data_IF_985307988063
#
_entry.id   IF_985307988063
#
_cell.length_a   1.000
_cell.length_b   1.000
_cell.length_c   1.000
_cell.angle_alpha   90.00
_cell.angle_beta   90.00
_cell.angle_gamma   90.00
#
_symmetry.space_group_name_H-M   'P 1'
#
loop_
_entity.id
_entity.type
_entity.pdbx_description
1 polymer ?
#
# COMPACT_ATOMS: atom_id res chain seq x y z
N UNK A 1 -13.42 -8.38 -36.84
CA UNK A 1 -13.62 -8.28 -37.57
C UNK A 1 -14.44 -8.61 -38.53
N UNK A 2 -15.67 -9.31 -38.80
CA UNK A 2 -16.64 -9.92 -39.50
C UNK A 2 -17.30 -8.51 -40.19
N UNK A 3 -17.69 -7.46 -39.45
CA UNK A 3 -17.77 -6.24 -39.62
C UNK A 3 -17.15 -5.49 -41.36
N UNK A 4 -15.95 -5.83 -40.95
CA UNK A 4 -14.88 -5.09 -42.33
C UNK A 4 -14.86 -5.93 -43.73
N UNK A 5 -15.09 -7.24 -43.30
CA UNK A 5 -15.10 -7.87 -44.61
C UNK A 5 -16.65 -7.94 -45.43
N UNK A 6 -17.41 -7.12 -44.63
CA UNK A 6 -18.88 -7.57 -45.26
C UNK A 6 -19.23 -6.19 -46.18
N UNK A 7 -18.34 -5.21 -46.37
CA UNK A 7 -18.25 -4.14 -46.63
C UNK A 7 -18.17 -3.82 -47.84
N UNK A 8 -18.93 -2.70 -48.65
CA UNK A 8 -19.08 -2.98 -50.08
C UNK A 8 -18.27 -1.79 -50.98
N UNK A 9 -17.68 -1.16 -49.73
CA UNK A 9 -16.68 0.26 -50.27
C UNK A 9 -15.70 -0.11 -49.68
N UNK A 10 -13.94 -0.05 -49.94
CA UNK A 10 -12.66 -0.40 -49.24
C UNK A 10 -12.97 0.50 -47.91
N UNK A 11 -12.15 0.09 -47.12
CA UNK A 11 -11.89 0.55 -45.84
C UNK A 11 -11.73 2.07 -46.18
N UNK A 12 -11.69 3.06 -45.44
CA UNK A 12 -10.93 4.21 -45.52
C UNK A 12 -9.48 4.31 -45.11
N UNK A 13 -8.35 5.10 -46.04
CA UNK A 13 -7.25 4.80 -45.76
C UNK A 13 -6.38 4.93 -44.21
N UNK A 14 -7.14 6.03 -43.38
CA UNK A 14 -7.14 6.42 -42.49
C UNK A 14 -7.69 5.57 -41.48
N UNK A 15 -8.46 4.66 -41.61
CA UNK A 15 -9.20 3.30 -41.14
C UNK A 15 -8.59 1.92 -40.88
N UNK A 16 -7.98 1.94 -41.62
CA UNK A 16 -7.37 0.16 -42.25
C UNK A 16 -6.13 0.33 -40.99
N UNK A 17 -5.26 1.21 -39.92
CA UNK A 17 -4.69 0.98 -39.29
C UNK A 17 -4.71 1.57 -38.20
N UNK A 18 -5.42 1.56 -36.82
CA UNK A 18 -5.40 2.56 -35.85
C UNK A 18 -4.66 2.15 -34.57
N UNK A 19 -4.01 1.08 -34.84
CA UNK A 19 -3.05 0.49 -33.77
C UNK A 19 -2.47 1.73 -33.34
N UNK A 20 -2.14 2.19 -32.29
CA UNK A 20 -1.37 2.89 -31.58
C UNK A 20 0.14 3.06 -31.66
N UNK A 21 0.67 3.37 -31.41
CA UNK A 21 2.63 3.07 -31.14
C UNK A 21 2.53 2.75 -29.25
N UNK A 22 3.28 1.21 -29.57
CA UNK A 22 3.62 0.59 -28.14
C UNK A 22 3.76 1.67 -26.69
N UNK A 23 4.44 2.96 -27.19
CA UNK A 23 4.80 3.65 -26.10
C UNK A 23 3.00 4.31 -25.53
N UNK A 24 2.64 4.21 -26.25
CA UNK A 24 1.15 5.09 -26.20
C UNK A 24 0.24 3.82 -25.17
N UNK A 25 0.77 2.04 -25.72
CA UNK A 25 -0.31 2.19 -25.12
C UNK A 25 -0.09 1.45 -23.81
N UNK A 26 1.42 1.76 -23.69
CA UNK A 26 2.00 0.90 -22.38
C UNK A 26 1.45 1.61 -21.23
N UNK A 27 0.95 1.35 -20.16
CA UNK A 27 0.49 2.39 -19.08
C UNK A 27 1.55 2.89 -18.36
N UNK A 28 1.56 4.32 -18.20
CA UNK A 28 2.62 4.90 -17.76
C UNK A 28 2.61 4.51 -16.34
N UNK A 29 3.25 3.99 -15.37
CA UNK A 29 3.76 3.78 -14.05
C UNK A 29 3.56 5.26 -13.42
N UNK A 30 3.60 5.69 -12.51
CA UNK A 30 4.21 6.85 -11.43
C UNK A 30 4.93 7.24 -11.18
N UNK A 31 5.65 8.12 -10.73
CA UNK A 31 6.96 8.34 -10.20
C UNK A 31 6.68 7.99 -8.88
N UNK A 32 6.08 7.28 -8.00
CA UNK A 32 5.30 7.06 -6.87
C UNK A 32 4.26 6.39 -6.94
N UNK A 33 4.34 5.55 -5.41
CA UNK A 33 3.49 4.28 -5.20
C UNK A 33 1.99 4.92 -4.33
N UNK A 34 1.03 5.54 -4.91
CA UNK A 34 -0.45 5.77 -4.31
C UNK A 34 -0.38 4.33 -3.38
N UNK A 35 -1.35 4.77 -2.29
CA UNK A 35 -2.20 4.13 -1.43
C UNK A 35 -2.53 2.92 -2.05
N UNK A 36 -3.31 3.59 -3.15
CA UNK A 36 -4.02 2.21 -3.49
C UNK A 36 -3.14 1.31 -4.70
N UNK A 37 -2.11 1.93 -5.34
CA UNK A 37 -1.36 1.01 -5.82
C UNK A 37 -0.26 0.12 -5.08
N UNK A 38 -0.25 0.63 -4.12
CA UNK A 38 0.66 -0.33 -3.14
C UNK A 38 0.05 -1.53 -2.44
N UNK A 39 -1.23 -1.03 -1.70
CA UNK A 39 -2.35 -2.13 -1.52
C UNK A 39 -2.35 -2.79 -2.26
N UNK A 40 -2.81 -2.86 -3.46
CA UNK A 40 -2.88 -3.72 -4.82
C UNK A 40 -1.45 -4.41 -4.94
N UNK A 41 -0.46 -3.80 -5.24
CA UNK A 41 1.03 -4.69 -5.09
C UNK A 41 0.91 -5.85 -3.55
N UNK A 42 0.42 -5.38 -2.71
CA UNK A 42 0.56 -6.64 -1.60
C UNK A 42 -0.36 -7.71 -1.64
N UNK A 43 -1.85 -7.24 -2.77
CA UNK A 43 -2.34 -8.34 -2.48
C UNK A 43 -2.34 -9.14 -3.60
N UNK A 44 -1.32 -8.83 -4.95
CA UNK A 44 -1.25 -9.50 -6.08
C UNK A 44 -0.08 -10.41 -5.11
N UNK A 45 0.87 -9.96 -4.76
CA UNK A 45 2.32 -10.28 -3.50
C UNK A 45 1.70 -11.62 -2.58
N UNK A 46 0.27 -11.62 -1.89
CA UNK A 46 -0.48 -12.53 -1.25
C UNK A 46 -0.39 -13.78 -1.98
N UNK A 47 -1.46 -13.52 -2.83
CA UNK A 47 -2.14 -14.55 -4.00
C UNK A 47 -0.95 -15.35 -4.29
N UNK A 48 -0.15 -14.98 -5.30
CA UNK A 48 1.06 -15.41 -5.42
C UNK A 48 1.98 -16.10 -4.41
N UNK A 49 1.85 -15.74 -3.20
CA UNK A 49 2.42 -16.83 -2.60
C UNK A 49 1.80 -17.53 -2.02
N UNK A 50 0.22 -17.81 -2.02
CA UNK A 50 -0.68 -18.85 -1.10
C UNK A 50 -1.18 -18.47 0.51
N UNK A 51 -0.92 -16.52 0.45
CA UNK A 51 -0.80 -16.54 1.84
C UNK A 51 -2.56 -15.59 2.18
N UNK A 52 -3.34 -15.92 2.92
CA UNK A 52 -4.93 -14.55 2.98
C UNK A 52 -4.17 -13.16 2.97
N UNK A 53 -4.96 -12.62 2.09
CA UNK A 53 -4.48 -11.63 1.26
C UNK A 53 -4.92 -10.16 2.98
N UNK A 54 -3.89 -9.38 2.65
CA UNK A 54 -4.02 -8.39 4.02
C UNK A 54 -3.61 -6.45 3.03
N UNK A 55 -3.87 -6.21 4.22
CA UNK A 55 -3.12 -4.73 3.77
C UNK A 55 -2.34 -4.12 4.35
N UNK A 56 -1.44 -2.92 4.07
CA UNK A 56 -0.30 -2.65 4.80
C UNK A 56 -1.27 -1.47 5.90
N UNK A 57 -2.26 -1.21 6.15
CA UNK A 57 -2.51 -0.76 7.55
C UNK A 57 -2.60 -1.68 8.68
N UNK A 58 -2.91 -2.78 7.88
CA UNK A 58 -3.11 -4.32 8.76
C UNK A 58 -1.20 -4.30 9.64
N UNK A 59 -0.52 -4.18 9.18
CA UNK A 59 1.25 -4.15 10.09
C UNK A 59 1.06 -3.48 10.88
N UNK A 60 0.14 -2.33 10.93
CA UNK A 60 0.36 -0.92 11.40
C UNK A 60 -0.16 -1.47 12.54
N UNK A 61 -2.06 -1.87 12.86
CA UNK A 61 -2.35 -2.29 13.63
C UNK A 61 -1.92 -3.16 14.31
N UNK A 62 -1.24 -4.40 13.93
CA UNK A 62 -0.41 -6.06 14.40
C UNK A 62 0.60 -5.19 15.52
N UNK A 63 1.77 -4.52 14.61
CA UNK A 63 2.27 -3.87 15.84
C UNK A 63 2.05 -3.50 16.99
N UNK A 64 0.98 -2.14 16.68
CA UNK A 64 0.41 -1.49 17.33
C UNK A 64 -0.05 -2.38 18.70
N UNK A 65 -1.08 -3.61 18.28
CA UNK A 65 -1.57 -4.12 19.18
C UNK A 65 -0.40 -4.80 20.50
N UNK A 66 0.80 -5.54 19.34
CA UNK A 66 1.47 -6.23 20.01
C UNK A 66 2.63 -5.45 21.28
N UNK A 67 3.21 -3.91 20.57
CA UNK A 67 3.78 -3.20 21.68
C UNK A 67 2.76 -2.77 22.63
N UNK A 68 1.59 -2.60 22.67
CA UNK A 68 0.44 -1.96 23.26
C UNK A 68 0.06 -3.32 24.70
N UNK A 69 0.07 -4.69 23.87
CA UNK A 69 0.26 -5.79 24.91
C UNK A 69 1.16 -6.10 25.78
N UNK A 70 2.48 -5.56 25.33
CA UNK A 70 3.80 -5.95 26.25
C UNK A 70 4.50 -4.56 26.68
N UNK A 71 3.86 -3.30 26.15
CA UNK A 71 4.62 -2.49 26.88
C UNK A 71 3.95 -1.24 27.36
N UNK A 72 2.55 -1.30 26.66
CA UNK A 72 1.10 -0.05 27.33
C UNK A 72 0.72 0.60 26.34
N UNK A 73 -0.12 1.49 26.26
CA UNK A 73 -0.49 2.50 24.91
C UNK A 73 0.30 3.65 24.70
N UNK A 74 1.28 3.95 25.82
CA UNK A 74 1.97 5.11 25.63
C UNK A 74 3.43 4.66 24.89
N UNK A 75 4.07 3.52 24.96
CA UNK A 75 4.55 3.04 24.13
C UNK A 75 4.44 2.89 22.66
N UNK A 76 3.23 2.70 22.71
CA UNK A 76 2.10 2.16 20.86
C UNK A 76 2.17 3.46 20.49
N UNK A 77 1.74 4.36 21.24
CA UNK A 77 1.79 5.91 20.78
C UNK A 77 3.03 6.39 20.27
N UNK A 78 3.98 6.74 21.29
CA UNK A 78 5.07 7.17 20.97
C UNK A 78 5.84 6.14 19.66
N UNK A 79 5.93 4.86 19.09
CA UNK A 79 6.64 4.34 18.27
C UNK A 79 5.25 4.20 17.31
N UNK A 80 4.47 4.64 17.20
CA UNK A 80 2.94 4.76 16.48
C UNK A 80 3.53 6.44 15.72
N UNK A 81 3.90 7.18 16.31
CA UNK A 81 4.04 8.92 16.05
C UNK A 81 2.74 9.33 16.25
N UNK A 82 1.56 9.00 17.10
CA UNK A 82 0.39 9.48 17.61
C UNK A 82 1.07 10.96 18.28
N UNK A 83 0.42 12.41 18.16
CA UNK A 83 0.53 13.63 18.61
C UNK A 83 -0.09 13.62 20.02
N UNK A 84 -1.31 12.82 20.36
CA UNK A 84 -1.68 12.87 21.44
C UNK A 84 -1.48 11.45 21.69
N UNK A 85 -1.14 11.06 23.27
CA UNK A 85 -1.73 10.44 24.47
C UNK A 85 -2.29 11.41 25.16
N UNK A 86 -2.51 11.75 26.07
CA UNK A 86 -3.25 12.66 27.08
C UNK A 86 -2.63 12.30 28.22
N UNK A 87 -1.29 12.66 28.56
CA UNK A 87 -0.84 12.30 29.71
C UNK A 87 0.61 13.03 29.95
N UNK A 88 0.56 13.79 31.51
CA UNK A 88 1.70 14.59 31.74
C UNK A 88 3.39 14.26 32.22
N UNK A 89 4.05 15.48 31.72
CA UNK A 89 5.53 15.45 31.08
C UNK A 89 6.50 13.98 31.85
N UNK A 90 5.82 13.72 33.23
CA UNK A 90 6.58 12.77 33.86
C UNK A 90 6.51 10.96 32.89
N UNK A 91 5.12 11.33 32.37
CA UNK A 91 5.02 9.78 31.31
C UNK A 91 5.25 9.92 30.27
N UNK A 92 5.58 11.30 30.30
CA UNK A 92 6.51 10.81 28.61
C UNK A 92 7.68 10.80 28.75
N UNK A 93 8.60 10.77 29.64
CA UNK A 93 10.21 10.44 29.70
C UNK A 93 10.00 8.97 29.92
N UNK A 94 9.29 8.08 30.30
CA UNK A 94 9.05 6.85 31.12
C UNK A 94 8.29 6.25 29.80
N UNK A 95 7.41 6.45 29.11
CA UNK A 95 7.27 6.36 27.84
C UNK A 95 8.17 6.17 26.87
N UNK A 96 8.50 7.04 26.31
CA UNK A 96 10.11 6.69 25.32
C UNK A 96 10.92 6.19 25.99
N UNK A 97 11.33 5.67 27.21
CA UNK A 97 12.08 4.51 27.47
C UNK A 97 11.19 3.51 27.34
N UNK A 98 10.57 3.16 27.67
CA UNK A 98 9.33 1.72 27.41
C UNK A 98 9.16 1.84 25.86
N UNK A 99 9.38 2.76 25.09
CA UNK A 99 9.06 2.29 23.73
C UNK A 99 10.66 2.14 23.12
N UNK A 100 11.33 2.92 23.36
CA UNK A 100 12.90 2.67 23.04
C UNK A 100 13.28 1.09 23.49
N UNK A 101 13.27 -0.07 24.77
CA UNK A 101 12.74 -0.79 24.78
C UNK A 101 11.71 -2.09 24.08
N UNK A 102 10.84 -0.97 23.35
CA UNK A 102 9.77 -2.04 22.96
C UNK A 102 10.55 -2.12 21.71
N UNK A 103 11.48 -1.26 20.46
CA UNK A 103 11.73 -0.93 19.63
C UNK A 103 12.69 -2.13 19.49
N UNK A 104 13.85 -2.26 20.38
CA UNK A 104 14.82 -3.19 20.70
C UNK A 104 14.39 -4.48 20.84
N UNK A 105 13.45 -4.89 21.28
CA UNK A 105 12.86 -6.61 21.60
C UNK A 105 11.70 -6.90 20.19
N UNK A 106 11.45 -5.85 19.38
CA UNK A 106 10.44 -5.84 18.13
C UNK A 106 11.34 -6.09 16.80
N UNK A 107 12.70 -5.93 16.96
CA UNK A 107 13.67 -6.20 16.25
C UNK A 107 15.36 -5.52 16.32
#
# INVERSE_FOLDING_TARGET
MALRAARKSKVQPSQVDRSKPDAETVRKTGTEFTHDSYAAFVHRACERAGVPPWSPGQLRHSFATEVRSRFGLEAAQVLLGHKRADVTQVYAETALANAVEAAKAMG
#
